data_IF_802148059632
#
_entry.id   IF_802148059632
#
_cell.length_a   1.000
_cell.length_b   1.000
_cell.length_c   1.000
_cell.angle_alpha   90.00
_cell.angle_beta   90.00
_cell.angle_gamma   90.00
#
_symmetry.space_group_name_H-M   'P 1'
#
loop_
_entity.id
_entity.type
_entity.pdbx_description
1 polymer ?
#
# COMPACT_ATOMS: atom_id res chain seq x y z
N UNK A 1 -38.41 37.49 11.31
CA UNK A 1 -39.38 39.00 10.20
C UNK A 1 -38.31 40.07 10.46
N UNK A 2 -37.96 40.27 9.29
CA UNK A 2 -38.44 40.44 7.98
C UNK A 2 -37.21 41.68 7.27
N UNK A 3 -36.33 40.87 6.03
CA UNK A 3 -36.29 41.65 5.10
C UNK A 3 -34.81 43.35 5.24
N UNK A 4 -34.43 42.68 4.05
CA UNK A 4 -33.22 43.53 3.37
C UNK A 4 -34.27 45.13 2.65
N UNK A 5 -34.04 45.60 2.21
CA UNK A 5 -32.89 45.96 0.94
C UNK A 5 -32.33 47.37 0.85
N UNK A 6 -31.35 47.57 0.25
CA UNK A 6 -30.66 48.39 -0.93
C UNK A 6 -30.47 50.04 -0.31
N UNK A 7 -29.34 50.56 -1.10
CA UNK A 7 -29.15 51.16 -2.42
C UNK A 7 -27.56 51.80 -2.51
N UNK A 8 -26.72 51.33 -3.69
CA UNK A 8 -26.21 52.43 -4.37
C UNK A 8 -25.01 53.18 -3.80
N UNK A 9 -23.78 53.70 -4.14
CA UNK A 9 -22.78 54.57 -4.76
C UNK A 9 -23.09 56.08 -5.09
N UNK A 10 -22.01 56.77 -4.91
CA UNK A 10 -21.34 57.34 -4.97
C UNK A 10 -20.58 58.56 -4.98
N UNK A 11 -19.18 58.82 -5.13
CA UNK A 11 -18.79 60.22 -5.19
C UNK A 11 -18.12 60.82 -3.83
N UNK A 12 -17.37 61.92 -3.56
CA UNK A 12 -16.00 62.19 -4.27
C UNK A 12 -14.67 62.69 -3.46
N UNK A 13 -13.61 62.85 -3.54
CA UNK A 13 -12.86 63.67 -3.29
C UNK A 13 -11.26 63.75 -3.59
N UNK A 14 -10.85 64.35 -4.31
CA UNK A 14 -9.19 64.94 -4.15
C UNK A 14 -8.16 64.50 -3.24
N UNK A 15 -7.20 64.04 -3.47
CA UNK A 15 -5.70 65.01 -3.35
C UNK A 15 -4.62 64.14 -4.20
N UNK A 16 -3.67 64.85 -4.98
CA UNK A 16 -2.61 64.39 -5.55
C UNK A 16 -1.60 64.03 -5.18
N UNK A 17 -0.78 62.94 -4.93
CA UNK A 17 0.61 63.36 -4.98
C UNK A 17 1.15 61.72 -5.17
N UNK A 18 2.32 61.60 -6.64
CA UNK A 18 2.79 60.80 -7.22
C UNK A 18 3.42 59.50 -6.99
N UNK A 19 3.10 58.31 -8.28
CA UNK A 19 4.30 57.42 -8.79
C UNK A 19 4.51 56.60 -8.06
N UNK A 20 3.96 55.47 -8.23
CA UNK A 20 4.38 54.22 -8.99
C UNK A 20 3.20 53.15 -9.27
N UNK A 21 3.26 52.63 -10.42
CA UNK A 21 2.36 51.77 -10.87
C UNK A 21 1.54 50.59 -9.93
N UNK A 22 0.65 50.02 -10.42
CA UNK A 22 -0.29 48.99 -10.89
C UNK A 22 -0.64 48.17 -9.54
N UNK A 23 -2.21 48.38 -9.46
CA UNK A 23 -3.10 47.95 -8.96
C UNK A 23 -2.93 45.99 -8.96
N UNK A 24 -2.79 45.68 -7.90
CA UNK A 24 -4.28 44.58 -7.70
C UNK A 24 -3.86 44.09 -6.46
N UNK A 25 -5.07 43.74 -5.76
CA UNK A 25 -4.98 42.71 -3.99
C UNK A 25 -5.72 41.57 -4.69
N UNK A 26 -5.95 40.32 -3.61
CA UNK A 26 -5.86 39.56 -3.39
C UNK A 26 -5.21 38.22 -3.70
N UNK A 27 -5.20 37.59 -2.20
CA UNK A 27 -5.45 35.89 -2.57
C UNK A 27 -4.36 35.27 -2.95
N UNK A 28 -3.80 34.33 -1.65
CA UNK A 28 -3.05 33.04 -2.08
C UNK A 28 -3.41 32.08 -3.02
N UNK A 29 -2.44 31.32 -3.58
CA UNK A 29 -2.95 29.97 -4.17
C UNK A 29 -1.29 29.67 -4.36
N UNK A 30 -0.09 29.70 -3.55
CA UNK A 30 0.59 29.09 -4.32
C UNK A 30 0.32 27.22 -4.03
N UNK A 31 -0.12 26.60 -4.65
CA UNK A 31 0.08 25.39 -4.93
C UNK A 31 0.98 24.50 -4.64
N UNK A 32 1.55 24.12 -3.31
CA UNK A 32 2.59 23.10 -3.38
C UNK A 32 3.54 22.45 -5.02
N UNK A 33 4.07 22.86 -5.20
CA UNK A 33 4.72 21.95 -6.40
C UNK A 33 4.62 20.80 -6.11
N UNK A 34 3.59 19.57 -6.59
CA UNK A 34 3.62 18.46 -6.52
C UNK A 34 4.67 17.43 -6.25
N UNK A 35 4.82 16.83 -5.15
CA UNK A 35 6.28 16.35 -5.33
C UNK A 35 5.91 14.80 -5.78
N UNK A 36 7.42 15.45 -6.85
CA UNK A 36 7.60 14.33 -7.96
C UNK A 36 8.27 13.47 -7.22
N UNK A 37 7.99 12.77 -6.40
CA UNK A 37 8.85 11.62 -5.79
C UNK A 37 9.02 10.37 -6.72
N UNK A 38 10.03 10.33 -7.06
CA UNK A 38 10.63 9.46 -8.09
C UNK A 38 10.93 7.53 -7.62
N UNK A 39 9.45 7.27 -7.57
CA UNK A 39 9.59 6.12 -7.25
C UNK A 39 9.76 4.77 -8.71
N UNK A 40 11.16 4.26 -8.63
CA UNK A 40 11.26 3.55 -10.05
C UNK A 40 9.98 2.48 -9.81
N UNK A 41 9.34 2.85 -11.25
CA UNK A 41 8.67 2.23 -11.83
C UNK A 41 8.78 0.31 -12.17
N UNK A 42 8.05 -0.02 -10.69
CA UNK A 42 7.99 -1.71 -10.88
C UNK A 42 7.57 -1.85 -12.30
N UNK A 43 8.55 -2.90 -12.93
CA UNK A 43 7.79 -3.60 -14.04
C UNK A 43 6.10 -4.59 -13.85
N UNK A 44 6.48 -4.70 -12.67
CA UNK A 44 4.91 -6.08 -12.13
C UNK A 44 4.29 -5.08 -11.57
N UNK A 45 4.37 -3.66 -11.56
CA UNK A 45 3.29 -2.51 -10.95
C UNK A 45 1.87 -2.16 -12.50
N UNK A 46 1.15 -2.51 -12.41
CA UNK A 46 0.14 -2.05 -13.35
C UNK A 46 -0.29 -0.81 -13.13
N UNK A 47 -0.97 -0.87 -11.91
CA UNK A 47 -1.63 0.87 -11.70
C UNK A 47 -1.49 0.90 -10.07
N UNK A 48 -2.59 2.19 -9.87
CA UNK A 48 -2.98 1.74 -8.31
C UNK A 48 -4.38 2.00 -8.57
N UNK A 49 -4.87 1.36 -7.38
CA UNK A 49 -6.07 1.75 -6.58
C UNK A 49 -6.91 2.64 -5.43
N UNK A 50 -7.49 3.19 -5.14
CA UNK A 50 -7.73 4.58 -4.72
C UNK A 50 -8.38 3.84 -3.35
N UNK A 51 -8.28 3.82 -2.41
CA UNK A 51 -8.27 3.55 -1.19
C UNK A 51 -8.97 4.11 0.14
N UNK A 52 -9.69 4.13 1.29
CA UNK A 52 -9.85 5.11 2.10
C UNK A 52 -8.66 5.38 3.04
N UNK A 53 -7.34 4.25 2.97
CA UNK A 53 -6.32 4.68 3.28
C UNK A 53 -5.53 5.81 2.32
N UNK A 54 -5.85 5.56 0.71
CA UNK A 54 -4.73 6.20 -0.26
C UNK A 54 -4.67 5.21 -1.10
N UNK A 55 -3.39 5.63 -2.05
CA UNK A 55 -3.51 4.81 -3.69
C UNK A 55 -2.81 3.08 -3.20
N UNK A 56 -3.19 1.99 -3.78
CA UNK A 56 -2.82 0.86 -3.45
C UNK A 56 -1.93 0.53 -4.62
N UNK A 57 -0.55 0.05 -4.91
CA UNK A 57 -0.67 -0.12 -5.92
C UNK A 57 -0.88 -1.55 -6.38
N UNK A 58 -1.51 -1.86 -7.60
CA UNK A 58 -2.29 -3.23 -8.32
C UNK A 58 -1.14 -3.96 -8.95
N UNK A 59 -0.69 -4.99 -8.77
CA UNK A 59 0.34 -5.99 -9.24
C UNK A 59 -0.01 -6.93 -10.17
N UNK A 60 0.65 -6.88 -11.38
CA UNK A 60 0.22 -8.09 -12.43
C UNK A 60 0.39 -9.58 -11.47
N UNK A 61 -0.53 -10.25 -12.20
CA UNK A 61 -0.28 -11.97 -11.66
C UNK A 61 0.88 -13.12 -12.82
N UNK A 62 0.43 -12.51 -13.91
CA UNK A 62 1.28 -12.44 -15.27
C UNK A 62 3.00 -12.16 -14.62
N UNK A 63 3.82 -13.00 -14.54
CA UNK A 63 5.35 -12.92 -14.10
C UNK A 63 5.95 -12.48 -15.47
N UNK A 64 6.60 -11.77 -15.87
CA UNK A 64 7.36 -11.28 -16.67
C UNK A 64 8.70 -11.78 -16.76
N UNK A 65 9.31 -11.74 -17.84
CA UNK A 65 10.85 -12.64 -18.21
C UNK A 65 11.74 -11.67 -17.00
N UNK A 66 11.69 -10.84 -16.85
CA UNK A 66 12.21 -9.93 -15.67
C UNK A 66 12.17 -10.62 -14.54
N UNK A 67 10.97 -11.47 -14.18
CA UNK A 67 10.46 -11.80 -13.24
C UNK A 67 11.33 -13.54 -12.95
N UNK A 68 11.45 -14.28 -14.13
CA UNK A 68 12.01 -15.35 -14.50
C UNK A 68 13.37 -15.59 -14.05
N UNK A 69 14.14 -14.24 -14.82
CA UNK A 69 15.50 -14.04 -14.82
C UNK A 69 16.48 -13.92 -13.27
N UNK A 70 15.04 -12.68 -12.64
CA UNK A 70 15.54 -12.23 -11.34
C UNK A 70 15.41 -13.49 -10.65
N UNK A 71 14.58 -14.34 -10.78
CA UNK A 71 14.21 -15.53 -9.80
C UNK A 71 15.31 -16.76 -9.84
N UNK A 72 16.22 -16.56 -11.21
CA UNK A 72 16.88 -17.78 -11.71
C UNK A 72 17.75 -16.94 -10.86
N UNK A 73 18.73 -15.87 -11.28
CA UNK A 73 19.63 -15.08 -10.46
C UNK A 73 19.93 -15.37 -9.18
N UNK A 74 18.66 -15.45 -8.45
CA UNK A 74 18.40 -15.35 -7.07
C UNK A 74 18.62 -16.89 -6.88
N UNK A 75 18.21 -17.85 -7.45
CA UNK A 75 18.62 -19.17 -7.38
C UNK A 75 20.20 -19.70 -7.48
N UNK A 76 20.73 -19.38 -8.11
CA UNK A 76 22.50 -19.33 -8.33
C UNK A 76 23.07 -18.51 -7.34
N UNK A 77 22.67 -17.93 -6.22
CA UNK A 77 23.19 -16.71 -5.14
C UNK A 77 23.22 -15.53 -5.25
N UNK A 78 22.96 -14.79 -7.09
CA UNK A 78 23.48 -13.68 -7.26
C UNK A 78 22.03 -12.91 -6.94
N UNK A 79 22.91 -12.11 -5.92
CA UNK A 79 21.84 -10.92 -5.82
C UNK A 79 20.46 -11.04 -4.77
N UNK A 80 20.68 -12.21 -4.45
CA UNK A 80 19.66 -12.74 -3.35
C UNK A 80 19.17 -12.24 -2.36
N UNK A 81 20.18 -11.95 -1.65
CA UNK A 81 20.02 -10.74 -0.89
C UNK A 81 19.48 -9.13 -0.71
N UNK A 82 19.30 -9.23 -2.33
CA UNK A 82 18.73 -7.75 -2.42
C UNK A 82 17.54 -8.09 -3.37
N UNK A 83 16.83 -9.15 -3.52
CA UNK A 83 15.92 -9.92 -4.13
C UNK A 83 14.50 -9.61 -3.60
N UNK A 84 13.89 -8.15 -3.31
CA UNK A 84 12.84 -7.85 -2.17
C UNK A 84 11.84 -7.06 -2.93
N UNK A 85 10.74 -7.30 -2.23
CA UNK A 85 9.54 -6.27 -2.28
C UNK A 85 9.76 -4.77 -1.14
N UNK A 86 8.75 -4.16 -1.34
CA UNK A 86 8.32 -3.27 -0.11
C UNK A 86 7.64 -3.63 0.63
N UNK A 87 7.97 -4.38 1.70
CA UNK A 87 6.54 -4.30 2.80
C UNK A 87 5.32 -3.47 2.32
N UNK A 88 4.24 -4.13 2.49
CA UNK A 88 3.07 -3.04 2.33
C UNK A 88 2.04 -4.19 2.00
N UNK A 89 0.72 -3.17 1.75
CA UNK A 89 -0.51 -3.57 1.10
C UNK A 89 -0.48 -3.74 -0.64
N UNK A 90 -0.93 -4.56 -1.34
CA UNK A 90 -0.98 -4.63 -2.50
C UNK A 90 -1.95 -5.58 -3.17
N UNK A 91 -3.15 -4.41 -4.07
CA UNK A 91 -3.87 -5.19 -5.04
C UNK A 91 -3.84 -6.41 -5.96
N UNK A 92 -4.95 -7.13 -6.49
CA UNK A 92 -4.53 -7.97 -7.57
C UNK A 92 -5.63 -7.89 -8.05
N UNK A 93 -5.99 -7.41 -9.35
CA UNK A 93 -7.33 -7.34 -10.03
C UNK A 93 -7.81 -5.81 -9.22
N UNK A 94 -9.11 -6.10 -9.03
CA UNK A 94 -10.06 -4.75 -8.18
C UNK A 94 -10.94 -5.30 -7.03
N UNK A 95 -10.03 -5.47 -5.87
CA UNK A 95 -10.05 -6.23 -4.59
C UNK A 95 -11.51 -5.33 -4.24
N UNK A 96 -12.44 -5.42 -3.51
CA UNK A 96 -13.17 -5.05 -2.72
C UNK A 96 -12.86 -5.11 -1.10
N UNK A 97 -13.44 -4.51 -0.65
CA UNK A 97 -13.19 -4.55 1.29
C UNK A 97 -13.95 -6.13 1.37
N UNK A 98 -14.85 -7.04 1.00
CA UNK A 98 -14.97 -8.24 1.57
C UNK A 98 -13.63 -9.46 0.39
N UNK A 99 -12.85 -8.86 0.08
CA UNK A 99 -12.21 -9.63 -0.70
C UNK A 99 -11.00 -10.38 0.40
N UNK A 100 -10.22 -11.82 -0.29
CA UNK A 100 -9.63 -12.38 0.96
C UNK A 100 -8.50 -11.27 0.83
N UNK A 101 -7.79 -11.50 2.27
CA UNK A 101 -6.66 -11.03 2.42
C UNK A 101 -5.40 -12.08 2.65
N UNK A 102 -4.32 -12.14 1.55
CA UNK A 102 -3.26 -13.35 1.86
C UNK A 102 -2.04 -12.39 2.05
N UNK A 103 -1.29 -13.27 3.11
CA UNK A 103 -0.02 -12.87 3.50
C UNK A 103 1.06 -13.23 2.68
N UNK A 104 1.85 -12.88 2.58
CA UNK A 104 3.53 -13.03 2.23
C UNK A 104 4.89 -12.65 2.80
N UNK A 105 6.12 -13.27 2.01
CA UNK A 105 7.16 -12.11 2.94
C UNK A 105 7.70 -11.56 2.03
N UNK A 106 8.51 -10.31 2.01
CA UNK A 106 9.05 -9.15 0.93
C UNK A 106 10.06 -9.87 0.12
N UNK A 107 10.70 -11.52 0.43
CA UNK A 107 11.10 -12.39 -0.51
C UNK A 107 10.63 -12.43 -1.60
N UNK A 108 11.22 -11.58 -2.83
CA UNK A 108 10.30 -10.88 -4.04
C UNK A 108 10.00 -12.44 -4.90
N UNK A 109 10.54 -13.68 -4.75
CA UNK A 109 10.43 -15.10 -5.41
C UNK A 109 9.05 -15.26 -4.76
N UNK A 110 8.94 -15.39 -3.41
CA UNK A 110 7.56 -15.41 -2.21
C UNK A 110 6.54 -14.25 -2.51
N UNK A 111 6.34 -13.19 -2.91
CA UNK A 111 5.48 -12.51 -3.62
C UNK A 111 5.13 -13.30 -5.15
N UNK A 112 6.09 -13.48 -5.77
CA UNK A 112 5.80 -13.72 -7.28
C UNK A 112 5.15 -15.31 -7.16
N UNK A 113 5.20 -16.17 -6.13
CA UNK A 113 4.46 -16.91 -6.12
C UNK A 113 2.99 -17.02 -6.11
N UNK A 114 2.74 -15.87 -4.44
CA UNK A 114 1.41 -15.95 -4.14
C UNK A 114 0.97 -14.80 -5.60
N UNK A 115 1.26 -13.89 -5.89
CA UNK A 115 0.53 -13.21 -6.90
C UNK A 115 0.08 -14.29 -8.48
N UNK A 116 1.22 -14.61 -8.78
CA UNK A 116 1.22 -15.96 -9.55
C UNK A 116 -0.19 -16.95 -9.47
N UNK A 117 -0.17 -17.32 -8.21
CA UNK A 117 -1.10 -18.68 -7.73
C UNK A 117 -2.61 -17.72 -7.79
N UNK A 118 -2.94 -16.84 -7.49
CA UNK A 118 -4.39 -15.41 -8.00
C UNK A 118 -4.54 -15.35 -9.16
N UNK A 119 -4.19 -15.83 -9.86
CA UNK A 119 -4.27 -15.43 -11.02
C UNK A 119 -6.17 -15.14 -11.25
N UNK A 120 -6.80 -14.42 -12.09
CA UNK A 120 -8.49 -14.41 -12.40
C UNK A 120 -8.80 -14.26 -11.01
N UNK A 121 -8.43 -13.70 -9.81
CA UNK A 121 -9.07 -13.27 -8.63
C UNK A 121 -8.92 -12.03 -8.14
N UNK A 122 -9.62 -11.28 -7.72
CA UNK A 122 -9.34 -10.25 -6.72
C UNK A 122 -9.05 -10.37 -5.57
N UNK A 123 -8.18 -10.05 -4.90
CA UNK A 123 -7.50 -10.39 -3.60
C UNK A 123 -6.30 -9.30 -3.08
N UNK A 124 -6.45 -9.35 -1.66
CA UNK A 124 -5.54 -8.07 -0.89
C UNK A 124 -4.07 -9.10 -0.61
N UNK A 125 -3.03 -8.48 -0.80
CA UNK A 125 -1.72 -9.23 -0.85
C UNK A 125 -1.31 -8.48 0.30
N UNK A 126 -0.98 -9.05 1.45
CA UNK A 126 -0.48 -8.08 2.49
C UNK A 126 1.29 -8.76 2.94
N UNK A 127 2.10 -7.93 2.49
CA UNK A 127 3.35 -8.40 2.39
C UNK A 127 3.94 -8.29 3.88
N UNK A 128 4.78 -8.46 4.00
CA UNK A 128 5.42 -8.83 5.88
C UNK A 128 7.07 -8.49 5.18
N UNK A 129 7.23 -7.57 6.67
CA UNK A 129 9.19 -7.39 6.15
C UNK A 129 10.11 -8.39 6.90
N UNK A 130 10.10 -9.71 6.19
CA UNK A 130 11.26 -10.56 6.33
C UNK A 130 12.64 -10.53 6.14
N UNK A 131 13.11 -8.97 5.70
CA UNK A 131 14.18 -9.14 5.40
C UNK A 131 14.84 -9.60 4.28
N UNK A 132 13.91 -9.85 3.61
CA UNK A 132 14.07 -10.57 2.15
C UNK A 132 14.32 -12.39 2.41
N UNK A 133 13.48 -12.67 3.79
CA UNK A 133 13.80 -14.29 3.91
C UNK A 133 12.75 -14.56 3.06
N UNK A 134 12.61 -15.89 3.08
CA UNK A 134 11.72 -16.77 2.51
C UNK A 134 10.98 -16.59 3.66
N UNK A 135 9.51 -17.50 3.11
CA UNK A 135 8.39 -17.73 4.61
C UNK A 135 8.65 -18.35 5.67
N UNK A 136 9.22 -19.76 4.74
CA UNK A 136 9.42 -21.16 5.91
C UNK A 136 10.72 -20.21 6.50
N UNK A 137 11.64 -19.87 6.55
CA UNK A 137 13.32 -19.75 7.17
C UNK A 137 12.81 -18.46 8.26
N UNK A 138 11.94 -17.39 7.53
CA UNK A 138 11.84 -16.13 8.54
C UNK A 138 10.69 -16.71 9.61
N UNK A 139 10.04 -17.87 9.27
CA UNK A 139 8.72 -18.30 10.28
C UNK A 139 10.17 -18.67 12.01
N UNK A 140 10.60 -19.65 11.11
CA UNK A 140 11.85 -20.19 11.93
C UNK A 140 12.42 -19.18 12.68
N UNK A 141 12.81 -17.74 12.17
CA UNK A 141 13.56 -16.95 12.54
C UNK A 141 12.84 -16.02 13.30
N UNK A 142 11.56 -15.97 13.32
CA UNK A 142 10.57 -15.24 13.92
C UNK A 142 10.52 -13.81 13.34
N UNK A 143 11.26 -13.66 11.77
CA UNK A 143 10.62 -12.56 11.27
C UNK A 143 9.58 -12.11 10.62
N UNK A 144 8.98 -14.03 10.28
CA UNK A 144 7.51 -13.41 9.48
C UNK A 144 7.03 -14.54 10.98
N UNK A 145 6.85 -13.44 11.77
CA UNK A 145 6.13 -13.68 13.16
C UNK A 145 4.88 -12.92 13.78
N UNK A 146 4.52 -13.42 14.63
CA UNK A 146 3.01 -12.59 15.13
C UNK A 146 3.23 -11.16 15.35
N UNK A 147 4.43 -10.95 15.65
CA UNK A 147 5.06 -9.23 16.07
C UNK A 147 5.15 -8.25 14.43
N UNK A 148 5.65 -8.62 13.67
CA UNK A 148 5.56 -7.99 11.99
C UNK A 148 4.46 -8.16 11.89
N UNK A 149 3.49 -9.20 12.03
CA UNK A 149 2.28 -9.63 11.07
C UNK A 149 1.43 -8.33 11.93
N UNK A 150 1.24 -8.16 13.13
CA UNK A 150 0.29 -7.21 14.22
C UNK A 150 0.92 -6.11 13.38
N UNK A 151 2.35 -5.74 13.43
CA UNK A 151 2.83 -4.07 13.18
C UNK A 151 1.86 -3.91 12.16
N UNK A 152 2.07 -4.61 11.01
CA UNK A 152 1.94 -4.32 9.60
C UNK A 152 0.72 -4.05 9.68
N UNK A 153 -0.26 -5.11 10.00
CA UNK A 153 -1.79 -4.88 9.92
C UNK A 153 -2.22 -3.24 10.65
N UNK A 154 -1.56 -2.58 11.36
CA UNK A 154 -1.89 -1.27 12.26
C UNK A 154 -0.94 -0.30 11.07
N UNK A 155 -0.30 -0.41 10.73
CA UNK A 155 0.85 0.34 9.65
C UNK A 155 0.11 0.43 8.39
N UNK A 156 -0.36 -0.72 8.13
CA UNK A 156 -1.26 -0.79 6.50
C UNK A 156 -2.77 0.12 6.89
N UNK A 157 -3.28 0.24 8.21
CA UNK A 157 -4.10 0.15 8.57
C UNK A 157 -5.62 -0.90 7.56
N UNK A 158 -5.14 -1.78 7.89
CA UNK A 158 -5.68 -3.02 7.38
C UNK A 158 -7.19 -2.99 7.56
N UNK A 159 -7.77 -2.90 8.52
CA UNK A 159 -9.13 -2.20 9.34
C UNK A 159 -9.86 -1.37 8.59
N UNK A 160 -9.51 -0.70 7.30
CA UNK A 160 -10.12 0.76 7.07
C UNK A 160 -10.35 0.49 5.43
N UNK A 161 -9.29 -0.98 4.66
CA UNK A 161 -9.78 -1.39 3.57
C UNK A 161 -10.56 -2.22 3.85
N UNK A 162 -10.86 -3.64 4.49
CA UNK A 162 -11.30 -4.62 4.56
C UNK A 162 -11.95 -5.02 5.46
N UNK A 163 -13.30 -5.14 5.01
CA UNK A 163 -14.73 -5.47 6.12
C UNK A 163 -14.52 -7.56 6.58
N UNK A 164 -13.50 -7.74 5.87
CA UNK A 164 -13.36 -9.18 6.23
C UNK A 164 -12.03 -9.16 7.31
N UNK A 165 -12.27 -9.60 8.55
CA UNK A 165 -11.27 -10.26 9.90
C UNK A 165 -10.92 -11.59 9.60
N UNK A 166 -10.17 -11.93 8.54
CA UNK A 166 -9.32 -13.38 8.09
C UNK A 166 -8.43 -12.63 7.59
N UNK A 167 -7.28 -13.32 7.72
CA UNK A 167 -6.02 -13.27 7.24
C UNK A 167 -5.80 -14.79 6.69
N UNK A 168 -5.55 -15.16 5.56
CA UNK A 168 -5.01 -16.10 5.23
C UNK A 168 -3.15 -16.39 4.66
N UNK A 169 -2.95 -17.03 5.44
CA UNK A 169 -1.37 -17.28 5.48
C UNK A 169 -0.57 -18.89 5.02
N UNK A 170 0.34 -18.71 4.19
CA UNK A 170 0.57 -20.26 3.85
C UNK A 170 0.99 -21.10 5.38
N UNK A 171 1.02 -22.49 5.22
CA UNK A 171 0.80 -23.04 6.07
C UNK A 171 2.63 -23.24 6.57
N UNK A 172 3.32 -22.66 5.47
CA UNK A 172 4.85 -23.03 6.00
C UNK A 172 5.14 -21.85 6.86
N UNK A 173 3.86 -20.75 7.13
CA UNK A 173 4.25 -19.48 8.21
C UNK A 173 4.05 -20.08 9.49
N UNK A 174 2.88 -21.18 9.51
CA UNK A 174 1.96 -21.77 11.07
C UNK A 174 3.78 -21.35 12.15
N UNK A 175 4.54 -22.08 12.19
CA UNK A 175 5.01 -21.77 13.68
C UNK A 175 5.92 -20.57 13.84
N UNK A 176 5.53 -19.78 12.83
CA UNK A 176 6.56 -18.36 13.79
C UNK A 176 4.82 -17.28 13.97
N UNK A 177 3.87 -17.75 13.66
CA UNK A 177 2.26 -16.84 13.63
C UNK A 177 1.38 -18.16 14.80
N UNK A 178 1.28 -17.24 16.44
CA UNK A 178 0.55 -17.33 17.36
C UNK A 178 -1.01 -17.25 17.10
N UNK A 179 -1.39 -17.79 15.99
CA UNK A 179 -3.06 -17.12 15.58
C UNK A 179 -3.88 -16.24 16.64
N UNK A 180 -3.94 -17.39 18.12
CA UNK A 180 -4.69 -16.67 19.03
C UNK A 180 -4.40 -15.32 19.69
N UNK A 181 -3.20 -14.86 19.36
CA UNK A 181 -2.21 -13.67 20.20
C UNK A 181 -2.53 -12.48 18.45
N UNK A 182 -2.61 -12.79 17.40
CA UNK A 182 -3.10 -11.82 15.99
C UNK A 182 -4.37 -11.42 16.24
N UNK A 183 -5.65 -12.42 16.83
CA UNK A 183 -6.65 -12.23 17.10
C UNK A 183 -6.87 -11.47 18.14
N UNK A 184 -6.65 -11.76 19.45
CA UNK A 184 -6.59 -10.67 20.81
C UNK A 184 -6.39 -9.47 20.09
N UNK A 185 -5.06 -8.90 19.79
CA UNK A 185 -4.39 -8.30 19.62
C UNK A 185 -5.22 -6.90 18.61
N UNK A 186 -5.27 -7.97 17.18
CA UNK A 186 -5.87 -6.91 15.83
C UNK A 186 -7.31 -7.55 15.93
N UNK A 187 -7.87 -8.60 16.56
CA UNK A 187 -9.32 -8.66 15.72
C UNK A 187 -9.49 -9.56 14.91
N UNK A 188 -7.78 -9.75 14.25
CA UNK A 188 -8.01 -10.98 12.78
C UNK A 188 -7.80 -12.01 13.18
N UNK A 189 -8.78 -12.87 11.68
CA UNK A 189 -8.61 -14.31 12.52
C UNK A 189 -7.67 -15.21 11.32
N UNK A 190 -6.40 -15.94 11.63
CA UNK A 190 -5.59 -16.31 10.43
C UNK A 190 -6.35 -17.83 10.38
N UNK A 191 -6.48 -17.96 9.05
CA UNK A 191 -6.78 -19.28 8.29
C UNK A 191 -5.04 -19.66 7.66
N UNK A 192 -4.80 -21.01 7.83
CA UNK A 192 -3.86 -21.43 6.97
C UNK A 192 -4.56 -22.03 5.51
N UNK A 193 -3.60 -21.39 4.54
CA UNK A 193 -3.73 -21.96 3.48
C UNK A 193 -2.89 -22.88 3.03
N UNK A 194 -2.91 -23.11 1.61
CA UNK A 194 -2.31 -24.66 1.25
C UNK A 194 -0.19 -24.02 1.51
N UNK A 195 0.24 -26.23 1.27
CA UNK A 195 1.87 -25.72 1.50
C UNK A 195 1.40 -25.26 -0.42
N UNK A 196 2.24 -24.08 -0.87
CA UNK A 196 3.30 -23.71 -2.01
C UNK A 196 4.43 -23.33 -1.62
#
# INVERSE_FOLDING_TARGET
MSQSPKSECCGTGDRVNERHGDTRCCGNDERPAADQSSSTTRHWVLSSLRTPIGDIPVVSTHLAWADHLGASKARWRIGRMRYRVEPGLYAVGTPGPAAPVLVSANYKMSFDRLRSSVDGRDAWLLVLDTKGINVWCAAGKGTFGTDELVSRIEAVKLHDVVSTRTLILPQLGAPGVAAHEVKQRTGFRVLYGPVS
#
